data_IF_805400375048
#
_entry.id   IF_805400375048
#
_cell.length_a   1.000
_cell.length_b   1.000
_cell.length_c   1.000
_cell.angle_alpha   90.00
_cell.angle_beta   90.00
_cell.angle_gamma   90.00
#
_symmetry.space_group_name_H-M   'P 1'
#
loop_
_entity.id
_entity.type
_entity.pdbx_description
1 polymer ?
#
# COMPACT_ATOMS: atom_id res chain seq x y z
N UNK A 1 24.33 -60.20 15.24
CA UNK A 1 23.46 -58.85 14.27
C UNK A 1 23.95 -57.69 15.19
N UNK A 2 24.60 -56.96 14.77
CA UNK A 2 25.04 -55.92 15.34
C UNK A 2 24.27 -54.62 15.89
N UNK A 3 24.76 -54.53 17.11
CA UNK A 3 23.65 -53.34 17.59
C UNK A 3 24.04 -52.21 17.00
N UNK A 4 25.00 -51.50 16.27
CA UNK A 4 24.83 -50.44 15.34
C UNK A 4 23.84 -50.35 14.52
N UNK A 5 23.87 -51.05 14.25
CA UNK A 5 22.84 -51.37 13.03
C UNK A 5 21.53 -51.31 13.21
N UNK A 6 20.98 -51.89 14.35
CA UNK A 6 19.61 -51.02 15.13
C UNK A 6 19.47 -49.57 15.57
N UNK A 7 20.53 -49.35 16.21
CA UNK A 7 20.72 -47.77 16.20
C UNK A 7 20.13 -46.86 15.08
N UNK A 8 20.99 -47.37 13.80
CA UNK A 8 20.99 -46.31 12.72
C UNK A 8 19.18 -46.46 11.88
N UNK A 9 18.44 -47.90 11.89
CA UNK A 9 17.12 -47.81 11.27
C UNK A 9 16.71 -47.38 12.80
N UNK A 10 16.48 -47.21 13.96
CA UNK A 10 15.56 -46.62 15.00
C UNK A 10 15.80 -44.76 14.36
N UNK A 11 17.18 -44.36 14.54
CA UNK A 11 17.22 -42.90 13.57
C UNK A 11 16.43 -42.52 12.76
N UNK A 12 16.42 -43.61 11.24
CA UNK A 12 16.08 -43.19 9.86
C UNK A 12 14.44 -43.32 10.53
N UNK A 13 14.12 -44.18 11.35
CA UNK A 13 12.28 -44.52 11.31
C UNK A 13 11.76 -43.22 12.21
N UNK A 14 12.57 -42.48 12.90
CA UNK A 14 12.41 -41.38 14.09
C UNK A 14 12.65 -39.80 12.81
N UNK A 15 13.00 -40.02 11.93
CA UNK A 15 12.93 -38.95 10.94
C UNK A 15 12.09 -39.10 9.92
N UNK A 16 11.74 -40.01 9.51
CA UNK A 16 10.75 -40.51 8.64
C UNK A 16 9.27 -40.14 9.12
N UNK A 17 9.32 -40.53 10.41
CA UNK A 17 7.82 -40.55 11.23
C UNK A 17 7.43 -38.95 11.96
N UNK A 18 8.86 -37.98 11.65
CA UNK A 18 9.11 -37.03 11.84
C UNK A 18 8.53 -35.65 10.92
N UNK A 19 8.61 -36.23 9.94
CA UNK A 19 8.47 -36.02 8.66
C UNK A 19 6.69 -35.76 8.26
N UNK A 20 6.08 -37.00 8.59
CA UNK A 20 4.35 -37.31 8.03
C UNK A 20 3.65 -36.55 9.55
N UNK A 21 4.31 -35.45 9.89
CA UNK A 21 3.01 -35.40 11.37
C UNK A 21 2.92 -33.55 10.86
N UNK A 22 3.56 -33.05 9.88
CA UNK A 22 3.26 -31.65 9.32
C UNK A 22 2.09 -31.23 8.77
N UNK A 23 1.04 -32.24 8.32
CA UNK A 23 0.55 -31.65 8.03
C UNK A 23 -1.08 -31.74 8.01
N UNK A 24 -1.54 -31.62 9.78
CA UNK A 24 -2.77 -31.91 10.00
C UNK A 24 -3.15 -30.58 11.13
N UNK A 25 -2.52 -29.66 10.85
CA UNK A 25 -3.22 -28.50 11.67
C UNK A 25 -4.03 -27.89 10.71
N UNK A 26 -3.98 -27.76 9.24
CA UNK A 26 -5.40 -26.78 8.65
C UNK A 26 -6.45 -27.94 8.32
N UNK A 27 -7.58 -27.44 9.08
CA UNK A 27 -8.89 -27.91 8.68
C UNK A 27 -9.77 -27.58 7.59
N UNK A 28 -9.72 -27.97 6.70
CA UNK A 28 -11.17 -27.75 5.23
C UNK A 28 -12.24 -28.13 5.90
N UNK A 29 -13.16 -27.23 5.48
CA UNK A 29 -14.64 -28.06 5.48
C UNK A 29 -15.56 -27.33 3.92
N UNK A 30 -15.99 -28.43 3.10
CA UNK A 30 -16.79 -27.74 2.67
C UNK A 30 -18.35 -27.41 2.49
N UNK A 31 -18.39 -26.21 2.47
CA UNK A 31 -20.02 -25.50 2.97
C UNK A 31 -20.97 -25.54 1.58
N UNK A 32 -20.59 -25.84 0.70
CA UNK A 32 -21.37 -25.79 -0.93
C UNK A 32 -21.29 -24.24 -0.96
N UNK A 33 -21.91 -24.87 -2.50
CA UNK A 33 -22.35 -22.84 -3.33
C UNK A 33 -20.92 -22.13 -3.64
N UNK A 34 -19.87 -22.81 -3.59
CA UNK A 34 -18.49 -22.14 -3.63
C UNK A 34 -17.77 -21.99 -2.47
N UNK A 35 -18.66 -22.15 -1.13
CA UNK A 35 -18.37 -21.49 -0.11
C UNK A 35 -17.36 -22.45 0.55
N UNK A 36 -16.54 -22.14 1.32
CA UNK A 36 -15.19 -23.66 1.95
C UNK A 36 -14.38 -22.33 3.15
N UNK A 37 -14.64 -23.21 4.41
CA UNK A 37 -14.23 -22.29 5.59
C UNK A 37 -13.04 -23.60 5.91
N UNK A 38 -11.67 -22.75 6.06
CA UNK A 38 -10.34 -23.30 6.29
C UNK A 38 -10.54 -23.26 7.62
N UNK A 39 -9.92 -23.57 8.57
CA UNK A 39 -9.80 -23.27 10.29
C UNK A 39 -8.19 -24.06 10.23
N UNK A 40 -7.62 -23.18 11.44
CA UNK A 40 -6.05 -23.35 11.69
C UNK A 40 -5.75 -22.39 12.84
N UNK A 41 -4.72 -22.96 13.85
CA UNK A 41 -4.34 -22.10 14.65
C UNK A 41 -2.97 -21.23 14.21
N UNK A 42 -2.99 -20.45 14.67
CA UNK A 42 -1.85 -19.52 14.57
C UNK A 42 -0.36 -19.83 14.99
N UNK A 43 -0.02 -20.78 14.79
CA UNK A 43 1.27 -20.87 15.95
C UNK A 43 2.81 -20.98 14.97
N UNK A 44 2.52 -20.81 13.53
CA UNK A 44 3.45 -20.01 12.82
C UNK A 44 3.11 -18.53 11.85
N UNK A 45 4.57 -18.04 11.78
CA UNK A 45 4.44 -16.49 11.01
C UNK A 45 3.48 -16.49 10.13
N UNK A 46 3.15 -17.10 9.62
CA UNK A 46 2.16 -17.26 7.96
C UNK A 46 1.80 -18.21 7.79
N UNK A 47 0.55 -18.07 7.19
CA UNK A 47 -0.30 -19.17 6.28
C UNK A 47 0.20 -18.74 4.42
N UNK A 48 1.10 -19.50 4.39
CA UNK A 48 1.15 -19.97 2.75
C UNK A 48 0.04 -20.11 1.89
N UNK A 49 -0.52 -19.32 0.82
CA UNK A 49 -1.67 -20.05 0.10
C UNK A 49 -0.92 -19.64 -1.58
N UNK A 50 -1.41 -20.78 -2.17
CA UNK A 50 -0.83 -21.11 -3.37
C UNK A 50 -2.21 -20.29 -4.82
N UNK A 51 -1.46 -19.63 -5.60
CA UNK A 51 -1.67 -18.84 -6.52
C UNK A 51 -1.82 -19.88 -7.64
N UNK A 52 -2.66 -19.15 -8.50
CA UNK A 52 -2.88 -19.98 -10.06
C UNK A 52 -3.07 -18.09 -10.25
N UNK A 53 -2.25 -17.97 -11.51
CA UNK A 53 -2.70 -16.54 -12.09
C UNK A 53 -4.02 -16.20 -13.46
N UNK A 54 -4.05 -17.52 -13.43
CA UNK A 54 -5.39 -17.62 -14.68
C UNK A 54 -6.90 -17.96 -13.73
N UNK A 55 -6.47 -18.16 -12.56
CA UNK A 55 -7.86 -18.61 -11.57
C UNK A 55 -8.67 -16.92 -11.35
N UNK A 56 -10.10 -17.34 -11.30
CA UNK A 56 -10.85 -16.79 -11.11
C UNK A 56 -10.76 -15.80 -9.42
N UNK A 57 -10.67 -14.85 -8.72
CA UNK A 57 -10.55 -14.55 -7.56
C UNK A 57 -11.63 -15.13 -6.83
N UNK A 58 -10.77 -15.44 -5.50
CA UNK A 58 -11.79 -15.98 -4.59
C UNK A 58 -11.59 -14.97 -3.44
N UNK A 59 -13.05 -14.97 -2.67
CA UNK A 59 -12.91 -13.87 -1.42
C UNK A 59 -13.07 -14.52 -0.45
N UNK A 60 -11.86 -14.18 0.70
CA UNK A 60 -11.40 -14.38 1.55
C UNK A 60 -11.84 -13.66 2.56
N UNK A 61 -12.51 -13.79 4.00
CA UNK A 61 -12.46 -13.05 5.08
C UNK A 61 -11.92 -13.82 6.21
N UNK A 62 -11.02 -12.83 6.68
CA UNK A 62 -10.16 -13.73 8.23
C UNK A 62 -11.01 -13.61 9.27
N UNK A 63 -11.29 -14.16 9.72
CA UNK A 63 -12.28 -14.03 11.41
C UNK A 63 -11.26 -14.47 12.67
N UNK A 64 -11.35 -14.40 13.39
CA UNK A 64 -10.78 -14.51 14.58
C UNK A 64 -12.43 -14.12 16.26
N UNK A 65 -12.51 -15.09 16.81
CA UNK A 65 -13.49 -15.09 17.69
C UNK A 65 -14.77 -14.74 17.24
N UNK A 66 -14.92 -14.76 15.66
CA UNK A 66 -16.39 -14.37 14.97
C UNK A 66 -16.53 -13.02 14.41
N UNK A 67 -15.10 -12.07 14.63
CA UNK A 67 -14.49 -11.15 14.38
C UNK A 67 -14.02 -10.78 13.09
N UNK A 68 -14.56 -9.59 11.87
CA UNK A 68 -13.80 -9.85 10.33
C UNK A 68 -12.33 -8.84 11.07
N UNK A 69 -11.26 -9.48 10.96
CA UNK A 69 -10.17 -8.89 10.93
C UNK A 69 -9.58 -8.46 9.24
N UNK A 70 -9.64 -9.06 8.35
CA UNK A 70 -9.15 -8.61 7.28
C UNK A 70 -10.32 -8.94 6.35
N UNK A 71 -10.29 -8.82 4.85
CA UNK A 71 -10.68 -9.26 3.50
C UNK A 71 -9.74 -8.73 2.62
N UNK A 72 -9.81 -10.06 1.54
CA UNK A 72 -9.10 -9.55 0.62
C UNK A 72 -9.51 -11.04 -0.34
N UNK A 73 -9.27 -10.74 -1.62
CA UNK A 73 -9.44 -11.47 -3.10
C UNK A 73 -7.72 -11.96 -3.49
N UNK A 74 -8.20 -13.18 -3.48
CA UNK A 74 -6.96 -14.26 -3.94
C UNK A 74 -7.47 -15.10 -4.95
N UNK A 75 -6.26 -15.20 -5.87
CA UNK A 75 -6.60 -15.77 -7.40
C UNK A 75 -6.06 -17.60 -6.65
N UNK A 76 -6.24 -18.56 -5.70
CA UNK A 76 -6.13 -19.83 -4.85
C UNK A 76 -6.39 -20.21 -6.33
N UNK A 77 -5.38 -21.17 -6.25
CA UNK A 77 -4.92 -22.78 -6.96
C UNK A 77 -5.88 -23.37 -7.49
N UNK A 78 -6.39 -23.63 -8.74
CA UNK A 78 -7.40 -24.46 -8.55
C UNK A 78 -7.22 -25.70 -9.44
N UNK A 79 -6.12 -25.55 -10.84
CA UNK A 79 -5.76 -26.81 -11.19
C UNK A 79 -4.21 -26.98 -11.05
N UNK A 80 -3.33 -25.57 -11.29
CA UNK A 80 -1.80 -25.73 -10.95
C UNK A 80 -1.33 -24.90 -10.21
N UNK A 81 -0.32 -24.33 -9.06
CA UNK A 81 0.16 -23.51 -8.47
C UNK A 81 1.38 -22.81 -9.60
N UNK A 82 1.04 -21.80 -9.53
CA UNK A 82 2.28 -20.80 -10.29
C UNK A 82 3.41 -20.18 -8.98
N UNK A 83 3.27 -19.89 -7.80
CA UNK A 83 3.40 -19.74 -6.37
C UNK A 83 3.21 -19.22 -5.46
N UNK A 84 3.34 -19.01 -4.14
CA UNK A 84 2.86 -18.65 -3.18
C UNK A 84 3.19 -17.44 -2.46
N UNK A 85 1.62 -16.87 -1.84
CA UNK A 85 1.44 -15.60 -0.95
C UNK A 85 1.75 -16.07 0.15
N UNK A 86 1.88 -15.19 1.34
CA UNK A 86 2.02 -15.34 2.73
C UNK A 86 0.37 -14.50 3.35
N UNK A 87 -0.41 -15.26 3.89
CA UNK A 87 -0.74 -14.29 4.60
C UNK A 87 -0.26 -13.89 6.26
N UNK A 88 0.01 -12.87 6.48
CA UNK A 88 0.96 -12.49 7.65
C UNK A 88 0.24 -12.66 9.10
N UNK A 89 0.34 -14.01 9.63
CA UNK A 89 -0.03 -14.32 11.00
C UNK A 89 0.59 -13.69 12.39
N UNK A 90 1.68 -13.01 12.33
CA UNK A 90 2.74 -12.30 13.86
C UNK A 90 1.51 -11.41 14.45
N UNK A 91 0.66 -10.76 14.03
CA UNK A 91 -0.33 -9.95 14.96
C UNK A 91 -1.42 -11.04 15.68
N UNK A 92 -1.28 -12.47 15.18
CA UNK A 92 -2.53 -13.09 15.78
C UNK A 92 -1.89 -14.26 16.21
N UNK A 93 -0.97 -14.69 16.71
CA UNK A 93 0.33 -15.40 17.20
C UNK A 93 -0.62 -16.43 18.40
N UNK A 94 -0.51 -17.28 18.37
CA UNK A 94 -1.79 -18.09 19.07
C UNK A 94 -3.22 -18.10 19.30
N UNK A 95 -3.82 -17.62 18.55
CA UNK A 95 -5.64 -17.41 18.21
C UNK A 95 -5.88 -18.34 17.18
N UNK A 96 -6.59 -18.91 17.61
CA UNK A 96 -7.67 -19.91 16.24
C UNK A 96 -8.24 -18.68 14.82
N UNK A 97 -8.23 -19.35 13.86
CA UNK A 97 -8.09 -18.92 13.01
C UNK A 97 -9.23 -19.18 12.16
N UNK A 98 -10.54 -18.58 11.25
CA UNK A 98 -11.10 -19.23 10.62
C UNK A 98 -11.00 -18.16 8.85
N UNK A 99 -11.01 -18.76 8.30
CA UNK A 99 -10.93 -17.87 6.87
C UNK A 99 -12.52 -18.54 6.26
N UNK A 100 -12.83 -17.80 6.11
CA UNK A 100 -14.10 -17.95 5.21
C UNK A 100 -13.89 -17.62 3.61
N UNK A 101 -14.05 -18.21 2.69
CA UNK A 101 -13.55 -18.49 1.47
C UNK A 101 -14.73 -18.86 0.33
N UNK A 102 -15.19 -17.26 -0.40
CA UNK A 102 -15.78 -18.02 -1.75
C UNK A 102 -15.52 -17.73 -3.04
N UNK A 103 -15.31 -19.03 -3.51
CA UNK A 103 -14.72 -19.10 -4.12
C UNK A 103 -14.93 -18.80 -6.11
N UNK A 104 -16.29 -18.33 -5.97
CA UNK A 104 -16.56 -17.41 -7.35
C UNK A 104 -17.91 -16.57 -6.65
N UNK A 105 -17.53 -15.13 -7.30
CA UNK A 105 -18.89 -14.21 -7.45
C UNK A 105 -20.26 -14.43 -8.16
N UNK A 106 -20.36 -15.23 -9.53
CA UNK A 106 -21.25 -15.40 -9.76
C UNK A 106 -22.48 -16.95 -9.52
N UNK A 107 -23.28 -16.89 -9.10
CA UNK A 107 -24.20 -17.61 -8.70
C UNK A 107 -24.18 -18.61 -9.86
N UNK A 108 -24.36 -18.21 -11.03
CA UNK A 108 -24.86 -18.93 -12.13
C UNK A 108 -23.52 -19.91 -12.30
N UNK A 109 -22.41 -19.84 -11.94
CA UNK A 109 -21.10 -20.75 -11.60
C UNK A 109 -20.62 -21.63 -11.15
N UNK A 110 -21.73 -22.30 -10.03
CA UNK A 110 -21.72 -23.36 -9.35
C UNK A 110 -20.47 -24.08 -9.61
N UNK A 111 -19.72 -24.33 -9.35
CA UNK A 111 -18.80 -25.53 -9.47
C UNK A 111 -18.45 -25.77 -8.21
N UNK A 112 -17.69 -27.63 -8.20
CA UNK A 112 -17.12 -28.00 -7.10
C UNK A 112 -16.09 -27.71 -6.51
N UNK A 113 -15.58 -26.84 -5.83
CA UNK A 113 -14.59 -26.62 -5.78
C UNK A 113 -13.33 -27.50 -4.29
N UNK A 114 -14.06 -28.58 -4.03
CA UNK A 114 -13.40 -29.69 -3.70
C UNK A 114 -11.88 -30.53 -3.87
N UNK A 115 -11.78 -30.38 -5.18
CA UNK A 115 -10.81 -30.85 -6.37
C UNK A 115 -9.37 -29.47 -6.45
N UNK A 116 -9.60 -28.51 -6.24
CA UNK A 116 -8.84 -27.63 -5.93
C UNK A 116 -7.89 -27.87 -5.37
N UNK A 117 -6.05 -27.64 -6.25
CA UNK A 117 -5.08 -27.96 -5.51
C UNK A 117 -4.43 -27.35 -4.21
N UNK A 118 -5.37 -25.86 -3.79
CA UNK A 118 -4.80 -24.93 -3.02
C UNK A 118 -5.37 -25.62 -1.78
N UNK A 119 -6.07 -26.64 -1.72
CA UNK A 119 -6.92 -27.42 -0.21
C UNK A 119 -5.54 -28.02 0.15
N UNK A 120 -4.66 -28.64 -0.61
CA UNK A 120 -3.76 -29.58 -0.33
C UNK A 120 -2.37 -29.00 0.09
N UNK A 121 -1.97 -27.57 -0.81
CA UNK A 121 -1.53 -26.92 -0.59
C UNK A 121 -0.56 -25.79 0.00
N UNK A 122 -2.17 -25.42 0.69
CA UNK A 122 -2.17 -24.01 1.83
C UNK A 122 -1.12 -24.95 2.79
N UNK A 123 -0.05 -24.45 3.56
CA UNK A 123 1.06 -24.69 4.82
C UNK A 123 1.24 -23.89 5.22
N UNK A 124 1.00 -23.98 6.87
CA UNK A 124 1.43 -23.06 7.95
C UNK A 124 3.04 -23.10 7.71
N UNK A 125 3.73 -22.06 7.92
CA UNK A 125 5.53 -21.34 7.72
C UNK A 125 5.73 -20.24 8.84
N UNK A 126 7.13 -20.58 9.49
CA UNK A 126 8.00 -19.13 9.74
C UNK A 126 8.68 -18.64 8.61
N UNK A 127 8.59 -19.35 7.60
CA UNK A 127 9.72 -18.68 6.74
C UNK A 127 8.88 -18.57 5.36
N UNK A 128 9.18 -17.36 4.79
CA UNK A 128 8.33 -17.10 3.28
C UNK A 128 10.08 -16.66 2.12
N UNK A 129 9.72 -17.62 1.26
CA UNK A 129 10.97 -17.23 0.72
C UNK A 129 10.42 -15.81 -0.47
N UNK A 130 10.85 -14.92 -0.85
CA UNK A 130 10.17 -13.84 -0.94
C UNK A 130 11.28 -13.71 -2.28
N UNK A 131 12.36 -14.41 -2.47
CA UNK A 131 13.33 -13.94 -3.51
C UNK A 131 12.67 -14.22 -4.59
N UNK A 132 12.54 -13.10 -5.37
CA UNK A 132 12.47 -12.98 -6.96
C UNK A 132 13.37 -13.02 -7.83
N UNK A 133 13.76 -14.10 -8.12
CA UNK A 133 15.02 -13.94 -9.67
C UNK A 133 14.40 -13.83 -10.70
N UNK A 134 13.48 -13.49 -11.10
CA UNK A 134 12.32 -13.22 -12.44
C UNK A 134 13.64 -12.09 -13.57
N UNK A 135 13.71 -12.73 -14.37
CA UNK A 135 15.16 -12.03 -15.60
C UNK A 135 15.20 -10.77 -15.73
N UNK A 136 13.74 -9.89 -15.62
CA UNK A 136 13.34 -8.52 -16.08
C UNK A 136 13.38 -7.93 -14.47
N UNK A 137 13.49 -8.54 -13.43
CA UNK A 137 13.92 -7.76 -12.50
C UNK A 137 15.13 -6.64 -12.44
N UNK A 138 14.79 -5.02 -12.19
CA UNK A 138 15.58 -4.60 -12.43
C UNK A 138 17.00 -3.95 -11.27
N UNK A 139 17.42 -3.78 -12.04
CA UNK A 139 19.09 -3.93 -11.01
C UNK A 139 19.54 -2.48 -9.71
N UNK A 140 18.35 -1.88 -9.99
CA UNK A 140 18.98 -0.68 -9.17
C UNK A 140 17.93 0.40 -9.03
N UNK A 141 16.66 0.01 -9.36
CA UNK A 141 15.25 0.98 -9.37
C UNK A 141 14.85 0.00 -7.96
N UNK A 142 14.02 0.59 -7.28
CA UNK A 142 13.18 -0.32 -5.85
C UNK A 142 12.18 -0.93 -6.58
N UNK A 143 12.02 -2.35 -6.60
CA UNK A 143 11.08 -3.00 -6.79
C UNK A 143 9.95 -3.91 -5.49
N UNK A 144 8.81 -4.10 -5.54
CA UNK A 144 8.58 -5.57 -4.01
C UNK A 144 9.24 -6.36 -4.29
N UNK A 145 9.29 -7.31 -3.18
CA UNK A 145 9.98 -8.20 -3.33
C UNK A 145 9.20 -9.84 -4.10
N UNK A 146 7.58 -9.17 -4.31
CA UNK A 146 6.93 -10.17 -4.66
C UNK A 146 5.60 -8.91 -4.94
N UNK A 147 4.09 -9.59 -5.35
CA UNK A 147 3.33 -8.85 -5.30
C UNK A 147 3.24 -7.80 -6.31
N UNK A 148 2.10 -6.78 -6.12
CA UNK A 148 2.01 -5.56 -7.28
C UNK A 148 2.46 -4.55 -6.39
N UNK A 149 2.90 -3.40 -6.65
CA UNK A 149 3.48 -2.18 -6.19
C UNK A 149 3.24 -1.04 -7.44
N UNK A 150 2.48 0.34 -6.62
CA UNK A 150 2.21 1.55 -7.69
C UNK A 150 2.89 2.54 -6.87
N UNK A 151 2.08 3.61 -6.81
CA UNK A 151 2.22 4.84 -6.03
C UNK A 151 3.43 4.73 -4.32
N UNK A 152 4.10 5.73 -4.45
CA UNK A 152 5.04 5.80 -3.88
C UNK A 152 4.37 6.63 -2.33
N UNK A 153 4.02 6.47 -1.04
CA UNK A 153 3.56 6.96 -0.15
C UNK A 153 3.86 7.03 1.12
N UNK A 154 3.19 7.92 1.99
CA UNK A 154 3.82 8.29 3.31
C UNK A 154 5.11 7.97 3.71
N UNK A 155 5.73 8.70 2.73
CA UNK A 155 7.28 9.09 2.63
C UNK A 155 8.04 9.99 4.02
N UNK A 156 9.21 9.36 4.48
CA UNK A 156 9.68 10.20 5.62
C UNK A 156 10.75 9.83 5.67
N UNK A 157 11.68 10.98 6.27
CA UNK A 157 13.20 10.80 6.80
C UNK A 157 13.32 11.29 7.98
N UNK A 158 13.84 9.68 9.09
CA UNK A 158 13.84 10.45 10.30
C UNK A 158 15.26 9.59 10.56
N UNK A 159 16.41 10.00 11.86
CA UNK A 159 17.40 9.38 11.89
C UNK A 159 18.03 8.48 11.31
N UNK A 160 18.30 8.93 10.49
CA UNK A 160 19.36 8.42 9.26
C UNK A 160 18.37 7.69 8.21
N UNK A 161 17.22 7.38 8.49
CA UNK A 161 16.62 6.37 7.84
C UNK A 161 15.56 7.19 6.95
N UNK A 162 15.73 6.55 5.38
CA UNK A 162 14.25 6.77 4.25
C UNK A 162 13.13 5.81 4.34
N UNK A 163 12.23 6.19 4.62
CA UNK A 163 11.02 5.23 5.08
C UNK A 163 10.17 5.49 3.53
N UNK A 164 9.95 4.76 2.86
CA UNK A 164 9.33 4.37 1.72
C UNK A 164 7.82 3.20 1.84
N UNK A 165 7.27 3.81 1.37
CA UNK A 165 5.81 2.84 1.95
C UNK A 165 4.65 3.24 0.13
N UNK A 166 4.33 2.10 0.00
CA UNK A 166 4.10 1.96 -1.37
C UNK A 166 2.47 1.36 -1.42
N UNK A 167 1.94 1.83 -2.10
CA UNK A 167 0.56 1.10 -2.53
C UNK A 167 0.87 -0.37 -3.06
N UNK A 168 0.62 -1.17 -2.57
CA UNK A 168 1.14 -2.67 -2.65
C UNK A 168 -0.45 -3.82 -2.33
N UNK A 169 0.16 -4.84 -3.59
CA UNK A 169 -0.76 -6.14 -3.13
C UNK A 169 0.17 -7.13 -2.79
N UNK A 170 -0.10 -7.67 -1.75
CA UNK A 170 0.39 -8.53 -1.06
C UNK A 170 -0.42 -9.97 -1.46
N UNK A 171 -1.13 -10.11 -2.13
CA UNK A 171 -2.00 -11.50 -3.16
C UNK A 171 -1.93 -11.91 -4.21
N UNK A 172 -1.18 -10.93 -4.97
CA UNK A 172 -1.48 -11.13 -6.32
C UNK A 172 -0.49 -9.99 -6.95
N UNK A 173 0.22 -10.32 -8.33
CA UNK A 173 0.59 -9.03 -9.05
C UNK A 173 0.11 -8.41 -10.40
N UNK A 174 -1.07 -8.27 -9.40
CA UNK A 174 -2.13 -6.58 -10.34
C UNK A 174 -2.73 -5.86 -9.26
N UNK A 175 -2.91 -5.11 -9.54
CA UNK A 175 -3.54 -3.91 -8.94
C UNK A 175 -5.17 -4.73 -8.20
N UNK A 176 -5.13 -4.69 -6.79
CA UNK A 176 -5.82 -4.68 -5.67
C UNK A 176 -5.70 -4.70 -4.56
N UNK A 177 -6.65 -5.22 -3.23
CA UNK A 177 -6.07 -5.50 -2.15
C UNK A 177 -5.63 -4.26 -1.30
N UNK A 178 -5.36 -3.04 -2.08
CA UNK A 178 -4.74 -1.66 -1.25
C UNK A 178 -4.03 -2.07 -0.24
N UNK A 179 -2.76 -2.33 -0.01
CA UNK A 179 -1.88 -2.57 1.42
C UNK A 179 -0.87 -0.61 1.36
N UNK A 180 -0.33 -0.70 2.64
CA UNK A 180 0.98 -0.01 2.16
C UNK A 180 2.17 -0.99 2.31
N UNK A 181 2.64 -1.17 1.31
CA UNK A 181 4.01 -1.47 1.85
C UNK A 181 5.10 -0.96 2.05
N UNK A 182 5.89 -1.62 2.77
CA UNK A 182 7.08 -0.84 3.54
C UNK A 182 8.73 -1.16 3.14
N UNK A 183 9.67 0.22 2.47
CA UNK A 183 10.91 -0.35 2.45
C UNK A 183 11.82 0.58 3.10
N UNK A 184 12.91 0.43 3.73
CA UNK A 184 13.64 1.72 4.59
C UNK A 184 15.09 1.44 3.30
N UNK A 185 15.82 2.42 4.04
CA UNK A 185 16.78 2.84 3.27
C UNK A 185 18.09 3.78 3.80
N UNK A 186 18.74 3.84 3.98
CA UNK A 186 20.03 4.98 4.68
C UNK A 186 20.71 5.48 3.42
N UNK A 187 20.80 5.39 1.68
CA UNK A 187 21.12 6.18 1.18
C UNK A 187 20.31 6.32 -0.24
N UNK A 188 18.95 6.01 -0.28
CA UNK A 188 18.31 5.72 -1.15
C UNK A 188 18.59 5.01 -2.35
N UNK A 189 19.19 4.01 -2.35
CA UNK A 189 19.97 3.55 -3.34
C UNK A 189 19.82 1.93 -2.85
N UNK A 190 19.86 1.43 -1.80
CA UNK A 190 20.25 -0.02 -1.27
C UNK A 190 18.88 0.20 0.08
N UNK A 191 18.22 -0.62 -0.50
CA UNK A 191 16.37 -0.77 -0.21
C UNK A 191 16.06 -1.89 0.70
N UNK A 192 15.80 -2.37 2.01
CA UNK A 192 15.37 -3.21 2.84
C UNK A 192 14.18 -3.21 2.79
N UNK A 193 13.60 -4.49 2.52
CA UNK A 193 12.15 -4.76 2.28
C UNK A 193 11.76 -4.97 3.79
N UNK A 194 10.49 -4.15 4.43
CA UNK A 194 10.15 -4.52 5.44
C UNK A 194 8.89 -5.25 5.55
N UNK A 195 7.94 -5.43 6.95
CA UNK A 195 7.03 -5.66 6.94
C UNK A 195 5.90 -4.83 6.33
N UNK A 196 4.62 -4.89 5.72
CA UNK A 196 3.61 -4.55 5.15
C UNK A 196 3.11 -3.56 6.84
N UNK A 197 3.18 -2.32 6.25
CA UNK A 197 2.75 -1.42 7.60
C UNK A 197 1.19 -1.26 7.96
N UNK A 198 -0.04 -0.51 6.92
CA UNK A 198 -0.97 -0.21 6.73
C UNK A 198 -2.15 -1.60 5.90
N UNK A 199 -2.98 -2.72 6.81
CA UNK A 199 -3.40 -3.13 5.63
C UNK A 199 -5.09 -2.77 5.81
N UNK A 200 -5.68 -2.70 4.88
CA UNK A 200 -7.33 -2.44 4.65
C UNK A 200 -8.00 -2.89 5.89
N UNK A 201 -8.85 -2.40 6.26
CA UNK A 201 -10.16 -2.86 7.46
C UNK A 201 -11.37 -2.83 7.14
N UNK A 202 -12.36 -2.38 7.81
CA UNK A 202 -13.89 -2.42 7.65
C UNK A 202 -14.08 -1.03 6.68
N UNK A 203 -13.45 0.14 7.04
CA UNK A 203 -13.43 1.16 6.32
C UNK A 203 -13.17 1.29 4.86
N UNK A 204 -12.43 0.32 4.40
CA UNK A 204 -12.06 -0.15 3.07
C UNK A 204 -10.47 -0.88 3.21
N UNK A 205 -9.89 -1.03 1.53
CA UNK A 205 -8.74 -0.79 1.20
C UNK A 205 -7.93 0.93 1.78
N UNK A 206 -6.65 0.24 1.68
CA UNK A 206 -5.63 1.66 2.02
C UNK A 206 -5.00 2.43 0.88
N UNK A 207 -5.65 3.54 0.11
CA UNK A 207 -5.13 3.85 -0.81
C UNK A 207 -4.07 5.44 -0.51
N UNK A 208 -3.85 5.96 -1.45
CA UNK A 208 -2.25 6.77 -1.25
C UNK A 208 -2.75 7.80 0.03
N UNK A 209 -1.90 8.19 0.28
CA UNK A 209 -1.27 9.20 1.49
C UNK A 209 -0.07 9.59 1.74
N UNK A 210 0.38 10.14 2.86
CA UNK A 210 1.70 10.80 3.58
C UNK A 210 1.68 10.13 4.98
N UNK A 211 2.71 10.64 5.06
CA UNK A 211 3.15 10.50 6.69
C UNK A 211 3.80 12.06 6.86
N UNK A 212 3.94 12.38 8.51
CA UNK A 212 4.71 13.71 8.79
C UNK A 212 5.92 12.99 10.53
N UNK A 213 6.39 13.90 10.75
CA UNK A 213 7.64 13.80 11.71
C UNK A 213 6.40 14.70 12.70
N UNK A 214 5.64 14.61 13.31
CA UNK A 214 4.99 15.35 14.37
C UNK A 214 6.34 15.17 15.62
N UNK A 215 6.76 16.33 15.53
CA UNK A 215 8.26 16.76 16.33
C UNK A 215 7.68 17.00 17.59
N UNK A 216 6.73 17.90 17.53
CA UNK A 216 6.09 18.88 18.88
C UNK A 216 5.21 18.45 19.55
N UNK A 217 4.76 16.69 19.00
CA UNK A 217 3.34 16.32 19.79
C UNK A 217 2.10 17.46 19.41
N UNK A 218 2.01 18.00 18.81
CA UNK A 218 0.93 18.57 18.23
C UNK A 218 -0.65 17.25 18.21
N UNK A 219 -0.18 16.07 17.93
CA UNK A 219 -1.38 14.88 17.72
C UNK A 219 -1.30 13.95 19.44
N UNK A 220 -0.77 14.41 20.23
CA UNK A 220 -0.95 14.06 21.27
C UNK A 220 -0.09 12.17 21.34
N UNK A 221 0.47 11.65 20.06
CA UNK A 221 0.86 10.53 20.44
C UNK A 221 2.08 9.90 20.59
N UNK A 222 2.62 11.19 21.13
CA UNK A 222 4.15 11.36 21.79
C UNK A 222 5.15 12.13 20.80
N UNK A 223 6.26 13.09 20.89
CA UNK A 223 7.09 13.85 20.61
C UNK A 223 7.91 13.17 19.21
N UNK A 224 7.91 13.02 18.13
CA UNK A 224 8.48 12.33 17.50
C UNK A 224 7.54 11.64 16.19
N UNK A 225 6.41 11.12 17.33
CA UNK A 225 5.53 10.06 16.31
C UNK A 225 5.61 10.28 15.30
N UNK A 226 5.26 9.11 14.01
CA UNK A 226 5.16 9.47 12.90
C UNK A 226 3.69 9.03 12.67
N UNK A 227 2.88 9.92 11.91
CA UNK A 227 1.38 10.23 12.23
C UNK A 227 1.00 9.77 10.64
N UNK A 228 0.58 9.20 10.07
CA UNK A 228 0.26 8.87 8.37
C UNK A 228 -1.38 8.93 8.82
N UNK A 229 -1.46 10.09 7.41
CA UNK A 229 -2.65 10.11 6.76
C UNK A 229 -3.16 9.21 5.57
N UNK A 230 -4.28 8.49 5.35
CA UNK A 230 -4.23 7.86 3.86
C UNK A 230 -6.12 7.53 4.09
N UNK A 231 -6.31 8.00 2.42
CA UNK A 231 -7.49 7.72 1.77
C UNK A 231 -8.22 5.80 2.43
N UNK A 232 -9.02 5.33 3.43
CA UNK A 232 -9.65 4.88 3.01
C UNK A 232 -10.81 4.23 2.12
N UNK A 233 -10.77 3.28 1.23
CA UNK A 233 -11.30 3.00 -0.01
C UNK A 233 -11.80 1.82 0.02
N UNK A 234 -13.65 2.48 0.84
CA UNK A 234 -14.80 1.86 1.06
C UNK A 234 -15.74 1.62 -0.12
N UNK A 235 -17.17 1.98 0.60
CA UNK A 235 -18.12 2.37 0.14
C UNK A 235 -17.76 3.70 -0.34
N UNK A 236 -17.28 4.43 0.46
CA UNK A 236 -16.83 5.77 0.10
C UNK A 236 -15.26 5.94 0.17
N UNK A 237 -14.48 6.81 -0.63
CA UNK A 237 -13.01 7.59 -0.15
C UNK A 237 -13.09 8.42 1.05
N UNK A 238 -12.80 8.44 2.07
CA UNK A 238 -12.48 8.73 3.12
C UNK A 238 -11.15 8.86 3.43
N UNK A 239 -11.05 10.24 4.55
CA UNK A 239 -9.45 10.14 5.19
C UNK A 239 -9.14 9.75 6.44
N UNK A 240 -8.10 8.49 6.40
CA UNK A 240 -7.91 7.84 8.42
C UNK A 240 -6.72 8.36 8.31
N UNK A 241 -6.33 7.81 9.63
CA UNK A 241 -5.51 8.24 10.43
C UNK A 241 -4.43 6.64 11.06
N UNK A 242 -3.28 6.71 10.96
CA UNK A 242 -3.38 5.87 11.98
C UNK A 242 -1.23 6.22 12.49
N UNK A 243 -0.74 6.26 13.78
CA UNK A 243 0.38 6.59 14.30
C UNK A 243 1.61 5.50 14.19
N UNK A 244 2.72 5.71 14.84
CA UNK A 244 3.42 5.05 14.62
C UNK A 244 4.58 5.65 15.96
N UNK A 245 4.79 4.71 17.04
CA UNK A 245 6.14 4.86 18.04
C UNK A 245 7.04 4.58 18.03
N UNK A 246 7.34 4.07 16.84
CA UNK A 246 8.32 2.71 16.65
C UNK A 246 9.30 3.02 15.44
N UNK A 247 9.42 4.33 15.09
CA UNK A 247 9.84 4.71 13.71
C UNK A 247 9.60 4.20 12.52
N UNK A 248 7.98 4.59 12.63
CA UNK A 248 7.44 3.74 11.26
C UNK A 248 7.51 2.44 10.94
N UNK A 249 8.24 1.41 11.79
CA UNK A 249 7.93 -0.35 11.65
C UNK A 249 6.39 -0.73 11.68
N UNK A 250 5.91 -0.15 12.61
CA UNK A 250 4.67 -0.48 13.31
C UNK A 250 3.73 0.69 13.62
N UNK A 251 2.20 0.51 12.48
CA UNK A 251 1.23 1.86 12.83
C UNK A 251 0.17 1.11 13.64
N UNK A 252 -0.48 2.29 14.58
CA UNK A 252 -1.31 1.73 15.37
C UNK A 252 -2.68 3.07 14.67
N UNK A 253 -4.16 2.14 13.94
CA UNK A 253 -4.92 2.72 13.41
C UNK A 253 -5.85 3.72 14.62
N UNK A 254 -6.16 5.10 14.17
CA UNK A 254 -6.75 6.08 15.61
C UNK A 254 -7.86 5.55 15.49
N UNK A 255 -8.60 5.64 16.72
CA UNK A 255 -10.08 5.27 16.94
C UNK A 255 -10.72 6.04 16.62
N UNK A 256 -10.86 7.11 16.34
CA UNK A 256 -11.66 8.20 15.87
C UNK A 256 -11.42 8.14 14.31
N UNK A 257 -11.35 7.57 13.55
CA UNK A 257 -11.23 7.35 12.32
C UNK A 257 -13.03 6.85 11.41
N UNK A 258 -13.33 7.56 10.30
CA UNK A 258 -12.41 8.40 10.06
C UNK A 258 -11.97 10.10 10.16
N UNK A 259 -10.86 10.93 10.04
CA UNK A 259 -10.85 11.81 9.93
C UNK A 259 -11.47 13.27 9.37
N UNK A 260 -11.34 12.70 8.16
CA UNK A 260 -12.60 14.11 6.99
C UNK A 260 -13.05 12.59 5.96
N UNK A 261 -14.39 13.23 6.09
CA UNK A 261 -15.40 12.28 5.33
C UNK A 261 -15.53 12.95 4.31
N UNK A 262 -16.20 12.46 2.80
CA UNK A 262 -16.16 13.09 1.85
C UNK A 262 -17.69 12.30 1.35
N UNK A 263 -18.36 13.03 0.27
CA UNK A 263 -19.49 12.54 -0.61
C UNK A 263 -19.07 12.02 -1.98
N UNK A 264 -17.67 12.73 -2.67
CA UNK A 264 -16.90 12.87 -3.28
C UNK A 264 -16.38 11.85 -3.38
N UNK A 265 -15.49 11.71 -4.74
CA UNK A 265 -13.76 10.64 -4.94
C UNK A 265 -13.04 11.68 -4.54
N UNK A 266 -12.68 12.09 -2.62
CA UNK A 266 -11.29 12.87 -2.62
C UNK A 266 -10.60 11.74 -1.81
N UNK A 267 -9.14 11.82 -2.44
CA UNK A 267 -7.74 10.70 -2.12
C UNK A 267 -6.78 11.71 -2.24
N UNK A 268 -5.97 10.68 -2.03
CA UNK A 268 -4.33 10.80 -1.69
C UNK A 268 -4.35 12.62 -1.29
N UNK A 269 -4.12 11.83 -0.15
CA UNK A 269 -3.71 13.19 0.46
C UNK A 269 -2.08 13.56 1.13
N UNK A 270 -1.70 15.02 0.93
CA UNK A 270 -0.71 15.17 1.39
C UNK A 270 -0.72 16.26 2.90
N UNK A 271 0.34 15.67 4.06
CA UNK A 271 0.08 16.80 4.83
C UNK A 271 2.06 17.62 4.83
N UNK A 272 1.72 18.97 5.22
CA UNK A 272 2.99 19.75 5.09
C UNK A 272 2.70 20.18 6.38
N UNK A 273 3.90 20.78 7.41
CA UNK A 273 4.48 21.66 8.34
C UNK A 273 4.20 23.23 7.98
N UNK A 274 3.40 24.43 8.02
CA UNK A 274 3.49 25.39 7.09
C UNK A 274 3.98 26.46 7.86
N UNK A 275 5.24 26.80 8.00
CA UNK A 275 6.14 27.47 9.06
C UNK A 275 5.32 28.97 9.00
N UNK A 276 4.39 29.51 7.99
CA UNK A 276 3.86 31.02 7.95
C UNK A 276 2.77 30.98 9.06
N UNK A 277 1.89 29.61 8.79
CA UNK A 277 0.57 30.27 9.32
C UNK A 277 0.71 29.34 10.96
N UNK A 278 1.61 28.53 10.80
CA UNK A 278 1.73 27.69 12.36
C UNK A 278 0.56 26.60 12.31
N UNK A 279 0.90 26.25 10.91
CA UNK A 279 -0.61 25.60 11.30
C UNK A 279 -0.01 24.14 10.43
N UNK A 280 -0.70 22.59 10.74
CA UNK A 280 -0.66 21.80 9.67
C UNK A 280 -1.45 22.07 8.33
N UNK A 281 -0.86 21.51 7.14
CA UNK A 281 -1.72 21.73 5.75
C UNK A 281 -1.82 21.14 5.47
N UNK A 282 -2.96 20.04 4.50
CA UNK A 282 -3.34 18.54 4.08
C UNK A 282 -3.90 19.57 2.92
N UNK A 283 -3.46 18.90 1.61
CA UNK A 283 -4.11 18.66 0.45
C UNK A 283 -4.12 17.46 -0.04
N UNK A 284 -5.70 17.57 -0.57
CA UNK A 284 -6.17 16.05 -1.56
C UNK A 284 -7.01 16.30 -2.82
N UNK A 285 -7.12 15.62 -3.49
CA UNK A 285 -7.62 15.90 -4.90
C UNK A 285 -9.09 15.30 -4.72
N UNK A 286 -9.93 16.12 -4.97
CA UNK A 286 -11.41 15.76 -5.59
C UNK A 286 -10.97 15.35 -7.00
N UNK A 287 -10.99 14.02 -7.34
CA UNK A 287 -10.32 13.27 -8.38
C UNK A 287 -11.20 13.54 -9.87
N UNK A 288 -12.46 13.91 -9.82
CA UNK A 288 -13.71 13.86 -11.01
C UNK A 288 -13.55 15.50 -10.99
N UNK A 289 -13.50 16.24 -10.01
CA UNK A 289 -13.97 17.33 -10.01
C UNK A 289 -12.47 18.17 -10.25
N UNK A 290 -11.28 18.18 -11.08
CA UNK A 290 -9.96 18.35 -11.13
C UNK A 290 -9.67 19.65 -10.36
N UNK A 291 -9.76 19.31 -8.68
CA UNK A 291 -9.84 20.14 -8.58
C UNK A 291 -8.42 19.50 -6.95
N UNK A 292 -7.61 20.45 -6.08
CA UNK A 292 -6.76 19.75 -5.37
C UNK A 292 -7.46 21.16 -3.87
N UNK A 293 -8.00 20.47 -3.11
CA UNK A 293 -8.68 20.86 -1.32
C UNK A 293 -7.67 20.73 -1.08
N UNK A 294 -7.76 22.18 -0.33
CA UNK A 294 -6.66 22.58 0.50
C UNK A 294 -7.21 22.42 2.17
N UNK A 295 -6.47 21.90 3.41
CA UNK A 295 -7.33 21.89 4.54
C UNK A 295 -6.31 22.45 5.43
N UNK A 296 -6.99 23.04 6.98
CA UNK A 296 -5.60 23.06 7.84
C UNK A 296 -6.11 22.39 9.14
N UNK A 297 -4.88 22.46 9.92
CA UNK A 297 -5.42 21.69 11.25
C UNK A 297 -4.09 22.22 12.57
N UNK A 298 -4.41 22.22 13.81
CA UNK A 298 -3.94 22.46 14.52
C UNK A 298 -3.23 20.91 15.53
N UNK A 299 -3.98 19.83 14.90
CA UNK A 299 -3.89 18.72 15.69
C UNK A 299 -3.90 17.87 14.91
N UNK A 300 -3.77 17.37 13.86
CA UNK A 300 -3.82 17.06 12.62
C UNK A 300 -4.98 15.88 13.11
N UNK A 301 -5.77 15.99 13.66
CA UNK A 301 -7.17 14.85 13.79
C UNK A 301 -8.22 15.85 13.48
N UNK A 302 -8.32 17.09 13.63
CA UNK A 302 -9.26 18.21 13.15
C UNK A 302 -9.17 18.74 12.26
N UNK A 303 -9.48 18.91 11.16
CA UNK A 303 -9.17 19.61 10.04
C UNK A 303 -10.33 20.52 9.32
N UNK A 304 -9.80 21.43 8.99
CA UNK A 304 -10.56 22.51 8.32
C UNK A 304 -10.83 23.10 6.90
N UNK A 305 -11.63 22.23 6.02
CA UNK A 305 -11.38 23.33 4.55
C UNK A 305 -11.36 24.27 4.70
N UNK A 306 -10.64 24.96 3.88
CA UNK A 306 -9.95 26.07 3.32
C UNK A 306 -10.52 27.02 2.12
N UNK A 307 -9.99 26.37 1.15
CA UNK A 307 -10.31 26.27 -0.02
C UNK A 307 -9.77 25.07 -1.59
N UNK A 308 -9.69 25.71 -2.60
CA UNK A 308 -9.45 24.69 -4.04
C UNK A 308 -8.72 25.39 -4.83
N UNK A 309 -8.19 24.57 -5.52
CA UNK A 309 -7.55 24.94 -6.83
C UNK A 309 -7.74 23.52 -7.97
N UNK A 310 -7.46 24.26 -8.87
CA UNK A 310 -7.40 23.55 -10.35
C UNK A 310 -8.24 23.01 -11.06
N UNK A 311 -9.72 24.07 -11.19
CA UNK A 311 -10.81 23.88 -11.92
C UNK A 311 -10.32 24.76 -13.45
N UNK A 312 -10.51 23.85 -14.32
CA UNK A 312 -9.38 24.59 -15.57
C UNK A 312 -8.18 25.03 -15.72
N UNK A 313 -7.50 24.97 -14.60
CA UNK A 313 -6.19 25.20 -15.47
C UNK A 313 -5.11 23.33 -15.31
N UNK A 314 -4.32 23.75 -16.39
CA UNK A 314 -3.29 22.34 -16.99
C UNK A 314 -4.34 21.79 -17.17
N UNK A 315 -3.85 20.11 -17.46
CA UNK A 315 -4.42 19.41 -17.68
C UNK A 315 -5.94 18.68 -17.56
N UNK A 316 -6.93 18.46 -18.13
CA UNK A 316 -7.49 17.97 -17.80
C UNK A 316 -8.59 17.10 -17.98
N UNK A 317 -8.14 16.09 -18.90
CA UNK A 317 -8.48 14.93 -19.75
C UNK A 317 -8.68 13.92 -18.90
N UNK A 318 -8.44 13.69 -17.97
CA UNK A 318 -8.20 12.43 -16.90
C UNK A 318 -8.47 13.09 -15.12
N UNK A 319 -8.51 11.57 -14.62
CA UNK A 319 -8.78 12.04 -13.29
C UNK A 319 -6.92 12.74 -12.46
N UNK A 320 -7.86 13.29 -11.80
CA UNK A 320 -6.51 13.96 -10.58
C UNK A 320 -6.17 12.69 -9.36
N UNK A 321 -5.04 13.00 -9.22
CA UNK A 321 -5.03 11.71 -8.39
C UNK A 321 -3.43 12.50 -7.90
N UNK A 322 -2.71 11.81 -6.70
CA UNK A 322 -1.55 12.28 -5.15
C UNK A 322 -1.06 13.65 -5.39
N UNK A 323 -1.61 14.51 -5.01
CA UNK A 323 -1.21 15.94 -5.08
C UNK A 323 -0.05 16.20 -4.18
N UNK A 324 0.80 16.96 -4.36
CA UNK A 324 2.10 17.34 -3.54
C UNK A 324 2.33 18.84 -3.23
N UNK A 325 2.50 19.33 -2.17
CA UNK A 325 2.71 20.69 -1.85
C UNK A 325 4.25 20.79 -1.50
N UNK A 326 4.59 21.92 -1.86
CA UNK A 326 6.22 22.48 -0.93
C UNK A 326 6.48 23.63 -1.30
N UNK A 327 7.65 23.90 -0.43
CA UNK A 327 8.06 25.67 -0.75
C UNK A 327 9.59 25.30 -1.30
N UNK A 328 9.74 25.87 -2.51
CA UNK A 328 11.37 25.65 -3.23
C UNK A 328 11.93 27.30 -3.43
N UNK A 329 13.11 27.16 -3.23
CA UNK A 329 13.99 28.42 -3.56
C UNK A 329 14.11 28.72 -5.28
N UNK A 330 13.66 29.65 -5.28
CA UNK A 330 13.77 30.50 -6.75
C UNK A 330 15.23 30.86 -6.73
N UNK A 331 15.71 30.33 -8.08
CA UNK A 331 17.22 30.37 -8.14
C UNK A 331 17.60 32.07 -7.99
N UNK A 332 19.01 32.19 -8.03
CA UNK A 332 18.90 33.31 -8.33
C UNK A 332 18.57 34.88 -7.55
N UNK A 333 17.25 34.45 -7.17
CA UNK A 333 16.54 35.54 -6.23
C UNK A 333 16.69 35.63 -4.74
N UNK A 334 16.61 34.22 -4.26
CA UNK A 334 16.27 34.56 -2.96
C UNK A 334 15.01 34.51 -2.33
N UNK A 335 13.99 34.86 -3.73
CA UNK A 335 12.45 34.12 -3.07
C UNK A 335 12.13 32.97 -3.16
N UNK A 336 10.89 32.99 -2.24
CA UNK A 336 10.68 31.05 -2.41
C UNK A 336 9.28 31.26 -2.92
N UNK A 337 8.87 29.82 -3.87
CA UNK A 337 7.59 30.09 -4.42
C UNK A 337 7.21 28.36 -3.96
N UNK A 338 5.69 28.47 -3.91
CA UNK A 338 5.16 27.44 -4.37
C UNK A 338 5.03 26.72 -4.92
N UNK A 339 5.03 25.08 -5.00
CA UNK A 339 5.05 24.43 -6.12
C UNK A 339 4.33 23.03 -5.80
N UNK A 340 2.54 22.99 -6.11
CA UNK A 340 1.59 22.10 -6.28
C UNK A 340 2.07 21.01 -7.52
N UNK A 341 2.56 19.94 -6.77
CA UNK A 341 2.38 18.47 -8.00
C UNK A 341 0.82 17.93 -8.02
N UNK A 342 0.07 17.28 -9.46
CA UNK A 342 -0.67 16.81 -9.28
C UNK A 342 -0.33 16.03 -10.28
N UNK A 343 -0.90 14.84 -10.38
CA UNK A 343 -0.74 13.53 -11.26
C UNK A 343 -1.99 13.51 -12.01
N UNK A 344 -2.16 13.15 -13.50
CA UNK A 344 -3.31 12.66 -14.20
C UNK A 344 -3.14 11.58 -14.64
N UNK A 345 -4.39 11.08 -14.90
CA UNK A 345 -4.61 9.58 -15.73
C UNK A 345 -5.88 9.50 -16.28
N UNK A 346 -5.91 9.05 -17.62
CA UNK A 346 -5.12 9.65 -18.74
C UNK A 346 -5.11 11.05 -18.97
N UNK A 347 -4.24 11.66 -19.83
CA UNK A 347 -3.94 12.95 -20.05
C UNK A 347 -2.42 13.26 -20.30
N UNK A 348 -1.50 12.52 -19.80
CA UNK A 348 -0.34 12.68 -20.24
C UNK A 348 0.43 13.05 -21.92
N UNK A 349 1.30 13.96 -22.05
CA UNK A 349 1.82 14.65 -23.21
C UNK A 349 2.31 13.47 -23.79
N UNK A 350 2.28 12.16 -23.65
CA UNK A 350 2.58 11.07 -24.58
C UNK A 350 1.65 9.48 -23.98
N UNK A 351 0.41 10.31 -23.49
CA UNK A 351 -0.23 9.17 -23.64
C UNK A 351 -0.50 8.42 -21.77
N UNK A 352 -1.53 8.05 -21.76
CA UNK A 352 -1.53 7.36 -20.34
C UNK A 352 -1.41 8.75 -19.12
N UNK A 353 -0.36 7.93 -17.97
CA UNK A 353 -0.39 8.22 -16.70
C UNK A 353 0.69 9.48 -17.24
N UNK A 354 0.78 10.50 -15.99
CA UNK A 354 1.72 12.08 -16.35
C UNK A 354 1.58 12.50 -14.84
N UNK A 355 2.70 13.44 -14.80
CA UNK A 355 2.79 14.40 -13.27
C UNK A 355 3.24 16.12 -13.90
N UNK A 356 2.13 16.87 -13.80
CA UNK A 356 1.68 18.21 -14.19
C UNK A 356 2.43 18.81 -12.60
N UNK A 357 2.69 20.40 -12.65
CA UNK A 357 3.01 21.21 -11.65
C UNK A 357 2.52 22.55 -12.28
N UNK A 358 2.13 23.34 -11.34
CA UNK A 358 2.03 24.65 -10.68
C UNK A 358 3.00 25.11 -9.56
N UNK A 359 3.39 26.29 -10.11
CA UNK A 359 3.79 27.28 -9.61
C UNK A 359 3.16 28.28 -8.86
N UNK A 360 3.51 28.73 -7.52
CA UNK A 360 2.04 30.06 -7.17
C UNK A 360 2.76 30.53 -6.01
N UNK A 361 1.93 31.07 -5.18
CA UNK A 361 1.57 31.72 -3.74
C UNK A 361 0.53 30.33 -3.09
N UNK A 362 1.04 30.40 -2.20
CA UNK A 362 0.03 29.89 -1.15
C UNK A 362 0.19 30.33 0.63
N UNK A 363 -1.25 30.91 1.31
CA UNK A 363 -1.39 31.68 2.28
C UNK A 363 -1.84 30.65 3.65
N UNK A 364 -1.70 29.32 2.93
CA UNK A 364 -2.34 28.25 4.02
C UNK A 364 -4.16 27.89 3.38
N UNK A 365 -4.18 28.51 2.84
CA UNK A 365 -5.93 28.90 2.23
C UNK A 365 -6.15 28.62 0.99
N UNK A 366 -5.46 29.23 0.28
CA UNK A 366 -6.07 29.36 -1.45
C UNK A 366 -4.18 29.77 -1.84
N UNK A 367 -4.07 28.67 -3.06
CA UNK A 367 -2.95 28.81 -3.93
C UNK A 367 -3.43 29.61 -5.20
N UNK A 368 -2.30 30.70 -5.66
CA UNK A 368 -2.73 31.68 -6.73
C UNK A 368 -1.32 31.48 -7.73
N UNK A 369 -1.62 31.12 -8.90
CA UNK A 369 -0.89 30.02 -9.30
C UNK A 369 -0.64 31.42 -10.39
N UNK A 370 0.78 31.51 -10.88
CA UNK A 370 1.84 32.53 -11.34
C UNK A 370 1.60 32.40 -13.37
N UNK A 371 0.60 31.27 -13.36
CA UNK A 371 0.60 30.51 -15.20
C UNK A 371 -0.69 30.45 -15.00
N UNK A 372 -0.88 31.19 -16.57
CA UNK A 372 -2.32 31.28 -17.17
C UNK A 372 -3.21 29.55 -16.84
N UNK A 373 -4.49 29.73 -16.88
CA UNK A 373 -5.26 28.22 -16.93
C UNK A 373 -4.61 27.21 -18.41
N UNK A 374 -4.36 27.81 -19.42
CA UNK A 374 -4.26 27.11 -20.53
C UNK A 374 -2.65 26.45 -20.22
N UNK A 375 -1.78 26.98 -19.61
CA UNK A 375 -0.31 26.38 -19.47
C UNK A 375 -0.45 25.16 -18.58
N UNK A 376 -0.29 24.26 -19.15
CA UNK A 376 0.06 23.02 -18.40
C UNK A 376 1.79 22.69 -18.50
N UNK A 377 2.30 22.66 -17.44
CA UNK A 377 3.59 22.46 -17.21
C UNK A 377 4.07 20.72 -16.95
N UNK A 378 4.69 19.93 -17.33
CA UNK A 378 5.15 18.72 -16.91
C UNK A 378 6.42 18.47 -16.34
N UNK A 379 5.60 17.80 -15.58
CA UNK A 379 7.75 17.08 -14.61
C UNK A 379 8.28 15.88 -15.31
N UNK A 380 7.77 15.47 -16.25
CA UNK A 380 8.30 14.54 -16.87
C UNK A 380 7.59 14.48 -18.40
N UNK A 381 8.09 14.24 -19.30
CA UNK A 381 8.09 14.36 -21.12
C UNK A 381 8.13 12.29 -21.26
N UNK A 382 8.86 11.67 -20.24
CA UNK A 382 8.29 10.13 -20.84
C UNK A 382 7.52 9.39 -20.03
N UNK A 383 7.33 8.14 -20.53
CA UNK A 383 5.73 7.68 -20.16
C UNK A 383 5.88 6.55 -18.53
N UNK A 384 7.02 6.73 -18.36
CA UNK A 384 6.95 6.14 -16.78
C UNK A 384 7.27 7.22 -15.69
N UNK A 385 6.23 7.97 -15.43
CA UNK A 385 6.53 9.02 -14.25
C UNK A 385 5.20 9.13 -13.73
N UNK A 386 4.73 8.38 -12.76
CA UNK A 386 3.66 8.50 -11.94
C UNK A 386 3.53 8.91 -10.53
N UNK A 387 2.41 8.95 -10.14
CA UNK A 387 2.27 9.09 -8.45
C UNK A 387 2.84 9.76 -8.04
N UNK A 388 4.17 11.46 -8.36
CA UNK A 388 5.19 11.57 -7.94
C UNK A 388 4.74 12.24 -6.62
N UNK A 389 5.53 12.01 -5.81
CA UNK A 389 5.46 12.87 -4.09
C UNK A 389 6.17 12.57 -3.65
N UNK A 390 6.73 13.88 -2.88
CA UNK A 390 7.79 14.15 -1.85
C UNK A 390 8.07 13.52 -0.58
N UNK A 391 9.49 13.16 -0.10
CA UNK A 391 9.58 12.78 1.41
C UNK A 391 9.56 13.69 2.35
N UNK A 392 8.55 13.57 3.16
CA UNK A 392 8.57 14.91 4.67
C UNK A 392 9.81 14.24 5.52
N UNK A 393 10.39 15.91 6.23
CA UNK A 393 11.49 15.62 7.35
C UNK A 393 13.00 15.43 6.18
N UNK A 394 12.88 15.97 4.86
CA UNK A 394 13.80 15.70 3.96
C UNK A 394 15.18 16.43 5.22
N UNK A 395 16.67 15.70 4.77
CA UNK A 395 17.39 16.95 5.52
C UNK A 395 17.70 17.75 4.64
N UNK A 396 18.76 18.40 5.39
CA UNK A 396 19.24 19.34 4.67
C UNK A 396 18.65 20.35 3.46
N UNK A 397 17.06 20.79 4.38
CA UNK A 397 16.06 21.20 3.33
C UNK A 397 16.44 21.29 1.87
N UNK A 398 16.38 19.77 1.40
CA UNK A 398 15.99 19.00 0.13
C UNK A 398 14.85 18.44 0.25
N UNK A 399 13.86 18.76 -1.15
CA UNK A 399 12.99 18.10 -1.42
C UNK A 399 13.30 16.58 -2.24
N UNK A 400 13.05 15.42 -1.97
CA UNK A 400 13.39 14.63 -2.80
C UNK A 400 12.20 14.06 -2.97
N UNK A 401 11.94 13.75 -4.53
CA UNK A 401 10.60 13.16 -5.40
C UNK A 401 11.09 12.00 -5.43
N UNK A 402 10.36 10.86 -5.45
CA UNK A 402 9.91 9.57 -6.18
C UNK A 402 8.50 9.65 -6.65
N UNK A 403 8.68 8.72 -7.69
CA UNK A 403 7.41 8.23 -8.98
C UNK A 403 7.51 7.18 -9.12
N UNK A 404 6.12 6.64 -9.62
CA UNK A 404 5.98 5.32 -9.94
C UNK A 404 6.62 5.24 -10.87
N UNK A 405 7.41 4.57 -11.69
CA UNK A 405 8.13 4.13 -12.98
C UNK A 405 7.48 3.55 -13.73
N UNK A 406 6.40 3.47 -13.87
CA UNK A 406 5.09 2.65 -14.84
C UNK A 406 4.21 3.52 -15.47
N UNK A 407 3.11 3.10 -15.84
CA UNK A 407 2.11 3.64 -16.83
C UNK A 407 0.40 2.60 -16.77
N UNK A 408 -0.32 3.33 -16.20
CA UNK A 408 -2.02 2.45 -15.81
C UNK A 408 -1.84 1.85 -17.67
N UNK A 409 -1.77 2.26 -18.76
CA UNK A 409 -2.15 2.09 -20.01
C UNK A 409 -1.25 0.69 -20.59
N UNK A 410 -0.38 0.20 -19.82
CA UNK A 410 0.45 -1.05 -19.40
C UNK A 410 1.21 -1.80 -18.37
N UNK A 411 1.38 -1.19 -17.68
CA UNK A 411 1.17 -1.75 -16.04
C UNK A 411 1.19 -3.51 -15.84
N UNK A 412 -0.22 -4.08 -16.45
CA UNK A 412 0.03 -5.47 -16.41
C UNK A 412 0.41 -6.37 -17.44
N UNK A 413 0.94 -5.37 -18.50
CA UNK A 413 1.46 -5.95 -19.54
C UNK A 413 3.14 -6.18 -19.42
N UNK A 414 3.84 -6.49 -18.13
CA UNK A 414 4.93 -6.21 -17.92
C UNK A 414 5.12 -7.67 -17.84
N UNK A 415 7.02 -8.02 -17.79
CA UNK A 415 7.16 -9.44 -18.75
C UNK A 415 7.36 -9.93 -17.16
N UNK A 416 7.46 -9.30 -16.14
CA UNK A 416 7.30 -9.98 -14.62
C UNK A 416 6.10 -10.56 -14.16
N UNK A 417 6.19 -11.84 -13.78
CA UNK A 417 4.86 -12.63 -13.17
C UNK A 417 4.41 -12.45 -11.72
N UNK A 418 5.82 -12.69 -10.71
CA UNK A 418 5.80 -12.99 -8.90
C UNK A 418 5.95 -11.25 -8.63
N UNK A 419 5.79 -10.55 -8.83
CA UNK A 419 6.16 -8.83 -9.16
C UNK A 419 5.58 -8.05 -9.93
N UNK A 420 5.43 -6.84 -9.90
CA UNK A 420 4.91 -5.77 -10.57
C UNK A 420 4.77 -4.52 -9.98
#
# INVERSE_FOLDING_TARGET
MNLKKLSTLAMLIMFVLGAAFAQSNISVNYLGNNNTMVKFKANQKYLLMPIEESAPEAQISVLINGEIMQQMNVRLAQGKKDYLVPLDLKAWQGKDIVLNIRTANDRSNVRDSRADVCWKQMELSNTFDAKNVEKFRPAYHHTPLYGWMNDPNGMFYKDGVWHLYYQFNPYASVWGNMTWGHSSSTDLIHWKAEAPAIYGDGLGTIFSGSSVVDKDNTSGFGSGAIVAIYTSAGMTQQQSMAYSTDNGLTFTKYSGNPIIMSDQECRDDKVIWNEQTNKWNLVMVAALEHQVLFYSSDDLKHWTKEGAFGHGYGAQDGVWECPDLMQLPVRGTGEKKWVLIVNINPGGPNGGSATQYFVGDFDGKQFVCDSKPECTKWMDYGKDHYAAVSWSNSPNGRHTVMAWMSNWQYANAVPTKQFR
#
